data_IF_095207815015
#
_entry.id   IF_095207815015
#
_cell.length_a   1.000
_cell.length_b   1.000
_cell.length_c   1.000
_cell.angle_alpha   90.00
_cell.angle_beta   90.00
_cell.angle_gamma   90.00
#
_symmetry.space_group_name_H-M   'P 1'
#
loop_
_entity.id
_entity.type
_entity.pdbx_description
1 polymer ?
#
# COMPACT_ATOMS: atom_id res chain seq x y z
N UNK A 1 -8.14 -19.20 21.77
CA UNK A 1 -8.83 -18.26 23.17
C UNK A 1 -7.95 -17.60 23.62
N UNK A 2 -7.98 -16.40 22.75
CA UNK A 2 -7.57 -14.78 23.42
C UNK A 2 -8.25 -13.72 23.09
N UNK A 3 -9.59 -14.25 22.71
CA UNK A 3 -10.53 -13.36 22.74
C UNK A 3 -11.22 -13.07 23.78
N UNK A 4 -11.06 -14.04 25.25
CA UNK A 4 -11.50 -13.48 26.12
C UNK A 4 -10.92 -12.48 27.02
N UNK A 5 -9.54 -12.03 27.13
CA UNK A 5 -9.36 -10.81 27.73
C UNK A 5 -9.16 -9.40 26.94
N UNK A 6 -10.66 -9.12 26.71
CA UNK A 6 -11.22 -7.99 25.76
C UNK A 6 -10.58 -7.81 24.62
N UNK A 7 -11.21 -6.84 23.69
CA UNK A 7 -10.78 -6.77 22.56
C UNK A 7 -9.48 -5.40 22.61
N UNK A 8 -9.62 -4.53 23.64
CA UNK A 8 -8.64 -3.39 23.80
C UNK A 8 -7.47 -3.57 24.55
N UNK A 9 -7.77 -5.36 25.44
CA UNK A 9 -6.08 -5.02 25.57
C UNK A 9 -4.99 -5.93 24.62
N UNK A 10 -6.04 -6.73 23.50
CA UNK A 10 -5.10 -7.06 22.18
C UNK A 10 -4.96 -5.63 21.12
N UNK A 11 -5.78 -5.09 21.28
CA UNK A 11 -5.50 -3.66 20.31
C UNK A 11 -4.09 -3.19 20.64
N UNK A 12 -4.13 -2.67 22.12
CA UNK A 12 -3.47 -2.08 22.60
C UNK A 12 -1.41 -2.66 22.34
N UNK A 13 -1.48 -3.81 22.42
CA UNK A 13 -0.20 -5.10 21.96
C UNK A 13 0.22 -4.79 20.46
N UNK A 14 -1.01 -4.97 19.88
CA UNK A 14 -0.70 -5.20 18.43
C UNK A 14 -0.98 -4.03 18.04
N UNK A 15 -0.85 -2.79 18.02
CA UNK A 15 -0.87 -1.32 17.50
C UNK A 15 0.53 -0.87 17.55
N UNK A 16 1.34 -1.24 18.20
CA UNK A 16 2.81 -0.62 18.19
C UNK A 16 3.62 -1.69 17.12
N UNK A 17 3.20 -2.86 16.92
CA UNK A 17 4.09 -3.88 15.82
C UNK A 17 3.46 -3.49 14.63
N UNK A 18 2.06 -3.10 14.38
CA UNK A 18 1.96 -2.67 13.39
C UNK A 18 2.57 -1.26 13.08
N UNK A 19 2.50 -0.38 13.83
CA UNK A 19 3.18 0.68 13.44
C UNK A 19 4.36 0.71 12.75
N UNK A 20 5.47 -0.24 13.75
CA UNK A 20 7.00 -0.55 13.51
C UNK A 20 6.74 -1.41 12.29
N UNK A 21 5.98 -1.88 11.84
CA UNK A 21 6.22 -2.67 10.32
C UNK A 21 5.62 -1.35 9.08
N UNK A 22 4.76 -0.70 9.33
CA UNK A 22 4.42 0.40 8.86
C UNK A 22 5.84 1.55 8.17
N UNK A 23 6.30 1.57 9.11
CA UNK A 23 7.35 2.37 9.27
C UNK A 23 8.58 1.70 8.48
N UNK A 24 9.22 0.20 8.97
CA UNK A 24 10.29 -0.33 8.22
C UNK A 24 9.59 -0.44 6.61
N UNK A 25 8.24 -0.89 6.43
CA UNK A 25 7.87 -0.55 4.72
C UNK A 25 7.87 1.11 4.33
N UNK A 26 7.60 1.98 5.00
CA UNK A 26 8.19 3.40 4.42
C UNK A 26 9.11 3.88 4.10
N UNK A 27 10.08 3.02 4.77
CA UNK A 27 11.60 3.39 4.96
C UNK A 27 12.14 2.46 3.75
N UNK A 28 11.74 1.32 4.02
CA UNK A 28 12.70 0.49 2.63
C UNK A 28 11.70 1.04 0.97
N UNK A 29 10.52 1.63 1.26
CA UNK A 29 9.80 2.06 -0.05
C UNK A 29 10.34 3.84 -0.39
N UNK A 30 10.87 4.29 0.64
CA UNK A 30 11.51 5.81 0.06
C UNK A 30 12.74 5.67 -0.21
N UNK A 31 13.62 4.14 0.39
CA UNK A 31 14.84 3.99 0.26
C UNK A 31 14.91 3.63 -1.40
N UNK A 32 13.96 2.80 -2.04
CA UNK A 32 14.06 2.14 -3.24
C UNK A 32 13.89 3.67 -3.93
N UNK A 33 12.58 4.49 -3.72
CA UNK A 33 12.24 5.67 -4.62
C UNK A 33 13.58 6.61 -4.91
N UNK A 34 14.50 6.70 -4.08
CA UNK A 34 15.51 8.12 -4.04
C UNK A 34 16.37 7.15 -5.22
N UNK A 35 16.66 6.08 -4.50
CA UNK A 35 17.58 5.05 -5.14
C UNK A 35 17.73 4.92 -6.58
N UNK A 36 16.24 4.40 -7.09
CA UNK A 36 16.40 3.99 -8.30
C UNK A 36 15.88 4.57 -8.96
N UNK A 37 14.47 5.71 -9.41
CA UNK A 37 14.41 6.45 -10.11
C UNK A 37 13.23 7.35 -9.53
N UNK A 38 13.31 8.70 -9.49
CA UNK A 38 12.30 9.66 -8.92
C UNK A 38 11.13 9.91 -9.99
N UNK A 39 11.79 9.44 -10.98
CA UNK A 39 10.74 9.96 -12.59
C UNK A 39 9.42 8.92 -11.98
N UNK A 40 9.31 8.34 -11.34
CA UNK A 40 8.20 7.77 -10.86
C UNK A 40 6.98 8.63 -10.75
N UNK A 41 7.34 9.55 -10.03
CA UNK A 41 6.40 10.51 -10.05
C UNK A 41 5.65 10.90 -11.03
N UNK A 42 6.11 10.61 -12.40
CA UNK A 42 5.47 10.78 -13.40
C UNK A 42 4.29 10.08 -13.84
N UNK A 43 4.15 8.86 -13.35
CA UNK A 43 3.11 7.86 -13.27
C UNK A 43 1.87 8.35 -13.13
N UNK A 44 1.74 9.56 -12.03
CA UNK A 44 0.62 10.31 -11.50
C UNK A 44 -0.18 10.43 -12.86
N UNK A 45 0.09 10.82 -13.83
CA UNK A 45 -0.37 11.99 -14.56
C UNK A 45 -1.20 10.52 -15.86
N UNK A 46 -2.78 10.98 -15.55
CA UNK A 46 -3.71 10.44 -16.21
C UNK A 46 -3.39 9.81 -17.72
N UNK A 47 -2.68 10.65 -18.34
CA UNK A 47 -2.07 10.35 -19.67
C UNK A 47 -1.32 8.70 -19.76
N UNK A 48 -1.12 8.60 -19.00
CA UNK A 48 -0.20 7.01 -18.60
C UNK A 48 -1.33 5.80 -18.30
N UNK A 49 -2.40 5.69 -17.46
CA UNK A 49 -3.32 4.86 -17.76
C UNK A 49 -4.09 4.90 -18.72
N UNK A 50 -4.41 6.34 -19.65
CA UNK A 50 -4.85 6.15 -20.87
C UNK A 50 -4.14 5.28 -21.88
N UNK A 51 -3.05 5.72 -21.94
CA UNK A 51 -2.23 4.55 -22.88
C UNK A 51 -1.78 3.42 -22.33
N UNK A 52 -1.89 2.75 -21.24
CA UNK A 52 -1.57 1.60 -20.63
C UNK A 52 -3.37 0.81 -21.00
N UNK A 53 -4.60 1.15 -21.10
CA UNK A 53 -5.40 0.45 -21.37
C UNK A 53 -5.40 0.55 -22.62
N UNK A 54 -5.32 1.80 -23.61
CA UNK A 54 -5.05 1.10 -25.27
C UNK A 54 -4.22 0.03 -25.85
N UNK A 55 -3.11 -0.07 -24.93
CA UNK A 55 -1.68 -1.01 -25.26
C UNK A 55 -2.27 -2.32 -24.67
N UNK A 56 -2.56 -2.60 -23.40
CA UNK A 56 -2.73 -3.87 -22.90
C UNK A 56 -3.78 -4.08 -22.68
N UNK A 57 -5.16 -3.34 -23.33
CA UNK A 57 -6.69 -4.12 -23.42
C UNK A 57 -7.17 -4.98 -21.96
N UNK A 58 -6.40 -6.24 -22.68
CA UNK A 58 -7.12 -7.40 -21.72
C UNK A 58 -6.47 -7.01 -20.25
N UNK A 59 -5.21 -7.23 -20.12
CA UNK A 59 -4.47 -6.81 -18.55
C UNK A 59 -5.28 -6.17 -18.15
N UNK A 60 -5.27 -4.76 -18.59
CA UNK A 60 -5.96 -3.58 -17.86
C UNK A 60 -7.08 -3.82 -17.60
N UNK A 61 -7.99 -4.77 -18.02
CA UNK A 61 -9.38 -5.20 -17.41
C UNK A 61 -9.21 -5.93 -16.28
N UNK A 62 -7.99 -6.93 -15.85
CA UNK A 62 -7.28 -7.24 -15.31
C UNK A 62 -6.96 -6.83 -14.03
N UNK A 63 -6.40 -5.89 -14.54
CA UNK A 63 -5.35 -4.45 -13.37
C UNK A 63 -7.05 -3.61 -12.52
N UNK A 64 -8.00 -3.40 -13.28
CA UNK A 64 -9.09 -2.92 -12.31
C UNK A 64 -9.72 -3.60 -11.34
N UNK A 65 -9.18 -4.95 -11.17
CA UNK A 65 -9.75 -5.97 -10.45
C UNK A 65 -9.21 -6.06 -8.94
N UNK A 66 -8.01 -5.15 -9.06
CA UNK A 66 -7.15 -5.29 -8.01
C UNK A 66 -7.71 -3.21 -7.10
N UNK A 67 -8.04 -2.57 -8.50
CA UNK A 67 -8.73 -1.83 -7.65
C UNK A 67 -10.15 -2.00 -6.91
N UNK A 68 -10.77 -2.88 -7.83
CA UNK A 68 -12.13 -3.47 -6.98
C UNK A 68 -11.95 -3.43 -5.53
N UNK A 69 -11.14 -4.62 -5.16
CA UNK A 69 -10.64 -5.53 -4.36
C UNK A 69 -10.03 -4.12 -3.23
N UNK A 70 -9.82 -3.08 -3.15
CA UNK A 70 -9.01 -2.00 -2.78
C UNK A 70 -10.61 -0.96 -2.05
N UNK A 71 -11.85 -1.38 -3.18
CA UNK A 71 -12.57 -0.47 -2.72
C UNK A 71 -13.34 -1.58 -1.61
N UNK A 72 -13.32 -2.38 -1.53
CA UNK A 72 -14.04 -3.68 -0.33
C UNK A 72 -13.16 -3.75 0.38
N UNK A 73 -11.89 -3.80 0.53
CA UNK A 73 -11.08 -3.35 1.87
C UNK A 73 -11.74 -1.69 2.37
N UNK A 74 -11.70 -0.69 1.41
CA UNK A 74 -12.10 0.27 2.13
C UNK A 74 -13.74 0.12 3.35
N UNK A 75 -14.34 -0.55 2.21
CA UNK A 75 -15.92 -0.87 2.90
C UNK A 75 -15.39 -1.76 4.15
N UNK A 76 -14.56 -2.53 4.36
CA UNK A 76 -14.45 -2.92 5.50
C UNK A 76 -13.55 -2.53 6.58
N UNK A 77 -12.89 -1.45 6.64
CA UNK A 77 -12.42 -0.83 7.10
C UNK A 77 -13.72 0.70 7.88
N UNK A 78 -14.26 0.92 7.17
CA UNK A 78 -15.53 1.55 7.20
C UNK A 78 -17.04 0.64 8.23
N UNK A 79 -16.93 -0.44 8.07
CA UNK A 79 -17.66 -1.20 8.66
C UNK A 79 -17.07 -1.48 10.22
N UNK A 80 -15.77 -1.49 10.30
CA UNK A 80 -15.06 -1.43 11.86
C UNK A 80 -15.18 0.19 12.74
N UNK A 81 -15.99 1.53 12.12
CA UNK A 81 -16.27 2.24 12.84
C UNK A 81 -17.45 2.43 13.37
N UNK A 82 -18.34 1.01 13.80
CA UNK A 82 -19.15 0.40 15.07
C UNK A 82 -18.25 0.35 16.12
N UNK A 83 -16.92 0.03 16.19
CA UNK A 83 -15.93 -0.52 17.20
C UNK A 83 -15.04 0.69 17.33
N UNK A 84 -14.72 1.46 16.54
CA UNK A 84 -13.90 2.73 16.83
C UNK A 84 -14.39 3.89 16.21
N UNK A 85 -13.61 5.12 17.10
CA UNK A 85 -14.01 6.63 16.29
C UNK A 85 -13.52 7.04 15.27
N UNK A 86 -14.63 7.39 14.14
CA UNK A 86 -13.91 7.55 12.94
C UNK A 86 -12.93 8.60 12.69
N UNK A 87 -12.73 9.50 13.66
CA UNK A 87 -11.62 10.36 13.68
C UNK A 87 -9.93 9.66 13.79
N UNK A 88 -10.02 8.31 14.71
CA UNK A 88 -8.49 7.42 15.32
C UNK A 88 -8.47 7.25 13.53
N UNK A 89 -9.82 6.36 12.54
CA UNK A 89 -9.04 5.75 11.56
C UNK A 89 -8.78 6.80 10.45
N UNK A 90 -9.53 7.83 10.28
CA UNK A 90 -9.01 8.86 9.74
C UNK A 90 -7.51 9.35 9.69
N UNK A 91 -7.15 9.47 11.05
CA UNK A 91 -5.74 9.60 11.40
C UNK A 91 -4.89 8.97 11.11
N UNK A 92 -5.25 7.77 11.65
CA UNK A 92 -4.61 6.34 11.28
C UNK A 92 -3.93 6.07 9.36
N UNK A 93 -5.37 6.32 8.99
CA UNK A 93 -5.40 6.26 7.54
C UNK A 93 -4.87 7.12 6.75
N UNK A 94 -4.73 8.54 6.92
CA UNK A 94 -4.14 9.31 6.26
C UNK A 94 -2.82 10.09 6.90
N UNK A 95 -2.02 9.55 8.02
CA UNK A 95 -0.78 9.69 8.28
C UNK A 95 -0.02 8.59 8.56
N UNK A 96 -0.12 7.33 8.43
CA UNK A 96 0.05 6.24 8.31
C UNK A 96 0.27 5.76 7.88
N UNK A 97 -1.26 4.73 7.13
CA UNK A 97 -1.38 3.42 5.96
C UNK A 97 -0.85 4.81 4.56
N UNK A 98 -2.02 5.55 4.04
CA UNK A 98 -1.90 5.82 3.04
C UNK A 98 -0.21 6.38 2.69
N UNK A 99 0.38 7.45 3.41
CA UNK A 99 2.14 7.54 2.76
C UNK A 99 2.77 6.70 2.72
N UNK A 100 2.75 5.12 3.86
CA UNK A 100 3.28 4.00 3.68
C UNK A 100 2.89 3.44 2.51
N UNK A 101 2.07 3.19 1.55
CA UNK A 101 1.48 2.83 0.96
C UNK A 101 2.12 3.41 -0.51
N UNK A 102 1.39 4.46 -0.68
CA UNK A 102 2.23 5.63 -1.49
C UNK A 102 3.58 5.23 -2.11
N UNK A 103 4.62 5.44 -0.65
CA UNK A 103 5.63 5.05 -0.45
C UNK A 103 6.34 3.52 -0.93
N UNK A 104 5.54 2.74 -0.79
CA UNK A 104 5.84 1.41 -0.83
C UNK A 104 5.55 1.18 -2.22
N UNK A 105 4.13 1.05 -2.71
CA UNK A 105 3.99 1.03 -4.38
C UNK A 105 5.10 1.89 -5.44
N UNK A 106 5.39 3.25 -4.96
CA UNK A 106 6.39 4.12 -5.59
C UNK A 106 7.65 3.38 -5.93
N UNK A 107 8.33 2.72 -4.59
CA UNK A 107 9.79 2.16 -4.49
C UNK A 107 9.49 0.87 -5.18
N UNK A 108 8.55 0.04 -5.27
CA UNK A 108 8.25 -1.02 -5.73
C UNK A 108 8.46 -0.86 -7.36
N UNK A 109 7.59 0.19 -8.04
CA UNK A 109 7.44 0.49 -9.61
C UNK A 109 8.83 0.89 -9.83
N UNK A 110 9.56 1.87 -9.03
CA UNK A 110 10.89 2.32 -9.42
C UNK A 110 12.02 1.32 -9.53
N UNK A 111 12.12 0.22 -8.50
CA UNK A 111 12.77 -0.86 -8.72
C UNK A 111 12.72 -2.11 -10.15
N UNK A 112 10.60 -2.27 -10.66
CA UNK A 112 10.94 -2.87 -11.49
C UNK A 112 10.66 -1.86 -12.78
N UNK A 113 11.08 -0.70 -12.64
CA UNK A 113 11.72 -0.30 -13.88
C UNK A 113 12.80 -0.59 -14.00
N UNK A 114 13.63 -0.73 -13.53
CA UNK A 114 15.20 -1.55 -13.82
C UNK A 114 14.89 -2.34 -13.68
N UNK A 115 14.50 -3.15 -13.04
CA UNK A 115 14.71 -4.95 -13.10
C UNK A 115 12.84 -5.38 -13.63
N UNK A 116 12.86 -5.39 -14.82
CA UNK A 116 11.42 -6.10 -15.61
C UNK A 116 11.49 -7.69 -15.54
N UNK A 117 12.79 -8.23 -14.57
CA UNK A 117 12.27 -9.55 -14.84
C UNK A 117 11.86 -10.59 -13.42
N UNK A 118 11.87 -9.30 -12.70
CA UNK A 118 11.53 -10.17 -11.06
C UNK A 118 9.81 -9.66 -10.50
N UNK A 119 9.46 -9.86 -11.44
CA UNK A 119 7.55 -9.34 -10.76
C UNK A 119 7.27 -9.94 -9.42
N UNK A 120 7.24 -11.13 -9.41
CA UNK A 120 6.97 -12.01 -8.02
C UNK A 120 7.41 -11.98 -7.00
N UNK A 121 9.02 -11.14 -6.78
CA UNK A 121 9.59 -10.85 -6.05
C UNK A 121 10.62 -9.65 -5.68
N UNK A 122 9.82 -8.68 -5.81
CA UNK A 122 10.23 -7.24 -6.40
C UNK A 122 10.06 -6.57 -4.83
N UNK A 123 8.82 -6.86 -4.32
CA UNK A 123 8.98 -6.22 -2.82
C UNK A 123 10.84 -6.94 -1.77
N UNK A 124 10.79 -8.31 -1.87
CA UNK A 124 11.88 -9.00 -1.02
C UNK A 124 13.19 -8.32 -1.80
N UNK A 125 13.54 -8.65 -3.23
CA UNK A 125 14.61 -8.31 -3.76
C UNK A 125 14.86 -6.35 -3.54
N UNK A 126 13.59 -5.81 -3.62
CA UNK A 126 14.17 -4.22 -3.06
C UNK A 126 14.40 -3.89 -2.25
N UNK A 127 14.64 -5.01 -0.84
CA UNK A 127 15.19 -4.28 0.68
C UNK A 127 16.74 -4.80 0.04
N UNK A 128 17.37 -3.74 0.61
CA UNK A 128 19.23 -3.77 0.54
C UNK A 128 19.03 -5.21 1.56
#
# INVERSE_FOLDING_TARGET
MVQRFGTDKVGYSFAPIICIWFAFIAIIGLYNFIKHDPSVIKAVNPKYIVDYFIRNKKDAWVSLGGVVLCITGSEALFADVGHFTVRSIQLSMCFVTYPTLVLAYSGQAAFLRKHNDVVADSFYKSVP
#
